data_IF_325787884449
#
_entry.id   IF_325787884449
#
_cell.length_a   1.000
_cell.length_b   1.000
_cell.length_c   1.000
_cell.angle_alpha   90.00
_cell.angle_beta   90.00
_cell.angle_gamma   90.00
#
_symmetry.space_group_name_H-M   'P 1'
#
loop_
_entity.id
_entity.type
_entity.pdbx_description
1 polymer ?
#
# COMPACT_ATOMS: atom_id res chain seq x y z
N UNK A 1 -16.83 0.02 5.96
CA UNK A 1 -15.84 0.31 6.69
C UNK A 1 -14.72 1.28 5.60
N UNK A 2 -14.37 1.95 6.13
CA UNK A 2 -13.44 2.59 4.79
C UNK A 2 -12.15 2.33 5.30
N UNK A 3 -11.30 2.27 3.66
CA UNK A 3 -10.12 1.87 3.89
C UNK A 3 -9.05 2.64 3.09
N UNK A 4 -7.94 3.12 3.53
CA UNK A 4 -7.23 4.34 3.03
C UNK A 4 -6.03 2.95 2.47
N UNK A 5 -6.40 3.71 0.98
CA UNK A 5 -4.93 3.31 0.22
C UNK A 5 -4.04 4.17 0.27
N UNK A 6 -2.77 4.15 0.73
CA UNK A 6 -1.44 4.72 0.49
C UNK A 6 -0.78 3.96 0.18
N UNK A 7 0.25 4.68 -1.39
CA UNK A 7 0.80 3.74 -2.48
C UNK A 7 2.14 4.89 -2.71
N UNK A 8 3.12 4.14 -2.72
CA UNK A 8 4.18 4.84 -3.44
C UNK A 8 4.81 3.82 -4.49
N UNK A 9 5.04 4.52 -5.87
CA UNK A 9 5.32 4.04 -6.64
C UNK A 9 6.55 4.75 -7.16
N UNK A 10 7.78 3.50 -7.42
CA UNK A 10 9.02 4.01 -7.34
C UNK A 10 9.10 4.48 -9.03
N UNK A 11 9.64 5.58 -9.68
CA UNK A 11 10.02 6.00 -10.77
C UNK A 11 11.34 6.45 -10.88
N UNK A 12 12.08 5.79 -12.21
CA UNK A 12 13.61 6.43 -12.68
C UNK A 12 13.69 8.03 -12.87
N UNK A 13 12.61 8.52 -13.05
CA UNK A 13 12.80 9.81 -13.32
C UNK A 13 12.26 11.39 -12.24
N UNK A 14 11.25 10.89 -11.58
CA UNK A 14 10.75 11.73 -10.91
C UNK A 14 11.12 11.00 -8.98
N UNK A 15 11.71 10.02 -8.98
CA UNK A 15 12.05 8.76 -8.11
C UNK A 15 10.75 8.56 -7.24
N UNK A 16 10.07 9.33 -6.65
CA UNK A 16 9.04 8.66 -5.98
C UNK A 16 7.89 9.22 -6.06
N UNK A 17 6.73 8.46 -6.30
CA UNK A 17 5.47 9.16 -6.53
C UNK A 17 4.33 8.66 -5.78
N UNK A 18 3.44 9.62 -4.96
CA UNK A 18 2.85 8.98 -3.61
C UNK A 18 1.52 9.29 -4.15
N UNK A 19 0.70 8.50 -4.18
CA UNK A 19 -0.94 8.50 -4.08
C UNK A 19 -1.56 8.17 -2.76
N UNK A 20 -2.92 8.77 -2.78
CA UNK A 20 -3.57 8.30 -1.71
C UNK A 20 -4.93 8.17 -2.18
N UNK A 21 -5.86 7.10 -2.05
CA UNK A 21 -7.29 7.01 -1.74
C UNK A 21 -8.23 5.89 -1.24
N UNK A 22 -9.04 6.62 -0.65
CA UNK A 22 -10.42 6.62 0.64
C UNK A 22 -11.48 5.90 -0.31
N UNK A 23 -11.39 5.64 -1.31
CA UNK A 23 -12.96 5.22 -2.28
C UNK A 23 -13.36 3.87 -1.65
N UNK A 24 -12.61 2.81 -0.81
CA UNK A 24 -12.47 1.37 -1.16
C UNK A 24 -13.52 1.15 0.82
N UNK A 25 -14.20 0.18 0.51
CA UNK A 25 -15.55 -0.11 1.19
C UNK A 25 -14.76 -1.79 2.31
N UNK A 26 -13.80 -2.06 1.50
CA UNK A 26 -13.04 -3.35 2.39
C UNK A 26 -11.86 -3.49 2.28
N UNK A 27 -10.64 -4.13 2.62
CA UNK A 27 -9.65 -4.24 2.17
C UNK A 27 -9.24 -5.21 0.91
N UNK A 28 -10.12 -6.14 0.25
CA UNK A 28 -9.70 -6.69 -0.59
C UNK A 28 -9.75 -5.78 -1.94
N UNK A 29 -10.74 -5.03 -2.33
CA UNK A 29 -11.06 -4.30 -2.63
C UNK A 29 -9.46 -3.32 -3.24
N UNK A 30 -9.45 -2.57 -1.75
CA UNK A 30 -8.14 -1.65 -1.59
C UNK A 30 -6.78 -3.01 -2.08
N UNK A 31 -6.05 -3.87 -1.67
CA UNK A 31 -5.54 -4.90 -2.24
C UNK A 31 -5.31 -4.67 -4.10
N UNK A 32 -6.67 -5.25 -4.30
CA UNK A 32 -6.76 -5.10 -5.82
C UNK A 32 -6.51 -3.84 -6.54
N UNK A 33 -6.98 -2.81 -6.38
CA UNK A 33 -6.47 -1.43 -6.70
C UNK A 33 -4.99 -1.43 -6.60
N UNK A 34 -4.38 -1.60 -5.64
CA UNK A 34 -2.75 -1.18 -5.45
C UNK A 34 -2.11 -2.20 -6.49
N UNK A 35 -2.62 -3.63 -6.55
CA UNK A 35 -2.14 -4.51 -7.52
C UNK A 35 -2.51 -4.00 -9.10
N UNK A 36 -3.60 -3.31 -9.30
CA UNK A 36 -4.18 -2.84 -10.50
C UNK A 36 -3.05 -1.91 -10.88
N UNK A 37 -2.82 -1.28 -10.17
CA UNK A 37 -1.51 0.48 -10.25
C UNK A 37 -0.24 0.06 -10.29
N UNK A 38 0.28 -0.94 -9.98
CA UNK A 38 1.45 -1.56 -9.99
C UNK A 38 1.27 -2.49 -11.49
N UNK A 39 0.46 -2.96 -11.98
CA UNK A 39 0.39 -3.57 -13.13
C UNK A 39 0.89 -2.30 -14.17
N UNK A 40 0.00 -1.33 -14.25
CA UNK A 40 -0.02 -0.18 -15.43
C UNK A 40 1.30 0.46 -15.19
N UNK A 41 2.63 -0.18 -14.32
CA UNK A 41 4.09 0.09 -14.35
C UNK A 41 4.27 -0.95 -14.90
N UNK A 42 4.29 -2.42 -14.57
CA UNK A 42 4.85 -3.83 -14.98
C UNK A 42 3.65 -4.34 -15.06
N UNK A 43 3.61 -4.83 -16.10
CA UNK A 43 2.15 -6.09 -16.00
C UNK A 43 2.67 -7.69 -15.68
N UNK A 44 4.04 -7.82 -15.17
CA UNK A 44 4.15 -8.92 -13.93
C UNK A 44 4.59 -8.26 -12.70
N UNK A 45 4.03 -7.32 -12.07
CA UNK A 45 4.25 -7.10 -10.95
C UNK A 45 3.56 -7.75 -10.21
N UNK A 46 4.53 -8.27 -9.27
CA UNK A 46 4.03 -9.35 -7.74
C UNK A 46 3.96 -8.26 -6.42
N UNK A 47 3.22 -8.87 -5.57
CA UNK A 47 2.76 -8.32 -4.32
C UNK A 47 3.55 -9.03 -3.61
N UNK A 48 4.17 -8.97 -2.42
CA UNK A 48 4.64 -9.88 -1.56
C UNK A 48 4.91 -8.65 0.01
N UNK A 49 4.64 -9.76 0.90
CA UNK A 49 5.01 -8.92 2.06
C UNK A 49 6.21 -8.28 2.81
N UNK A 50 7.02 -7.40 3.10
CA UNK A 50 8.16 -7.20 3.56
C UNK A 50 8.71 -7.73 4.29
N UNK A 51 9.50 -9.06 4.53
CA UNK A 51 10.13 -9.73 5.69
C UNK A 51 10.72 -8.48 6.23
N UNK A 52 10.25 -8.33 7.49
CA UNK A 52 10.69 -6.80 8.25
C UNK A 52 12.26 -7.71 9.32
N UNK A 53 13.08 -6.79 8.94
CA UNK A 53 14.01 -7.63 9.94
C UNK A 53 13.98 -7.34 11.63
N UNK A 54 14.52 -8.04 12.31
CA UNK A 54 14.39 -8.12 13.81
C UNK A 54 14.75 -6.83 14.30
N UNK A 55 14.08 -6.01 15.29
CA UNK A 55 14.59 -4.62 15.80
C UNK A 55 13.85 -3.48 14.82
N UNK A 56 13.11 -3.39 13.59
CA UNK A 56 13.21 -2.47 13.04
C UNK A 56 11.63 -2.02 13.04
N UNK A 57 10.73 -1.26 13.15
CA UNK A 57 9.28 -0.93 13.24
C UNK A 57 9.05 -0.58 11.93
N UNK A 58 8.32 -1.27 11.35
CA UNK A 58 7.68 -0.69 9.94
C UNK A 58 6.21 -1.18 9.96
N UNK A 59 5.39 0.21 9.30
CA UNK A 59 3.95 0.30 9.53
C UNK A 59 3.58 -1.68 9.35
N UNK A 60 2.90 -2.29 9.90
CA UNK A 60 2.53 -3.31 9.92
C UNK A 60 1.30 -3.80 8.96
N UNK A 61 1.45 -4.82 8.07
CA UNK A 61 0.51 -4.54 6.73
C UNK A 61 1.02 -3.86 5.58
N UNK A 62 2.45 -3.15 5.49
CA UNK A 62 3.19 -2.80 4.15
C UNK A 62 3.34 -3.88 3.43
N UNK A 63 3.37 -3.85 2.12
CA UNK A 63 3.67 -4.69 1.07
C UNK A 63 4.16 -3.97 0.06
N UNK A 64 5.15 -4.66 -0.46
CA UNK A 64 5.85 -4.47 -1.69
C UNK A 64 5.12 -4.89 -3.22
N UNK A 65 5.47 -4.09 -4.15
CA UNK A 65 5.46 -4.72 -5.44
C UNK A 65 7.10 -4.84 -6.20
N UNK A 66 7.14 -5.34 -6.48
CA UNK A 66 8.25 -5.99 -7.55
C UNK A 66 7.86 -6.39 -8.90
N UNK A 67 9.09 -5.35 -9.62
CA UNK A 67 8.50 -5.93 -11.67
C UNK A 67 9.59 -7.20 -11.97
N UNK A 68 9.21 -7.23 -12.98
CA UNK A 68 9.52 -8.79 -13.83
C UNK A 68 11.32 -8.98 -13.48
N UNK A 69 12.29 -8.21 -13.21
CA UNK A 69 13.09 -8.01 -13.32
C UNK A 69 13.29 -8.65 -11.46
N UNK A 70 12.39 -8.49 -10.50
CA UNK A 70 12.71 -8.52 -9.39
C UNK A 70 13.42 -7.32 -8.58
N UNK A 71 13.14 -6.34 -9.48
CA UNK A 71 13.34 -4.75 -8.37
C UNK A 71 12.28 -4.66 -7.84
N UNK A 72 12.63 -3.61 -6.79
CA UNK A 72 11.43 -3.19 -5.94
C UNK A 72 10.86 -1.82 -7.02
N UNK A 73 9.55 -1.81 -7.19
CA UNK A 73 8.73 -0.69 -8.19
C UNK A 73 8.10 0.44 -7.54
N UNK A 74 7.83 -0.12 -5.92
CA UNK A 74 6.91 0.67 -5.08
C UNK A 74 6.32 -0.25 -3.99
N UNK A 75 5.52 0.17 -2.52
CA UNK A 75 4.63 -0.12 -1.65
C UNK A 75 3.77 -0.06 -1.53
N UNK A 76 3.14 -0.19 -0.53
CA UNK A 76 1.79 0.26 -0.13
C UNK A 76 1.20 -0.41 0.88
N UNK A 77 0.48 0.23 1.44
CA UNK A 77 -0.89 0.05 2.70
C UNK A 77 -2.02 0.12 2.54
N UNK A 78 -2.79 -0.56 3.03
CA UNK A 78 -4.41 -0.95 3.38
C UNK A 78 -4.59 -0.66 4.33
N UNK A 79 -5.12 0.63 4.93
CA UNK A 79 -5.10 1.14 6.25
C UNK A 79 -7.12 1.27 6.97
N UNK A 80 -7.61 0.15 7.13
CA UNK A 80 -8.77 0.22 7.86
C UNK A 80 -8.74 1.37 9.10
N UNK A 81 -9.72 2.55 8.52
CA UNK A 81 -10.30 4.14 9.45
C UNK A 81 -11.41 3.30 9.77
N UNK A 82 -10.46 3.27 11.16
CA UNK A 82 -11.62 2.89 12.40
C UNK A 82 -12.51 4.41 12.96
N UNK A 83 -13.80 4.73 12.30
CA UNK A 83 -14.77 5.42 13.29
C UNK A 83 -14.27 6.47 14.30
N UNK A 84 -13.60 6.84 14.74
CA UNK A 84 -13.42 7.87 15.91
C UNK A 84 -14.99 8.18 16.27
N UNK A 85 -15.24 6.68 17.62
CA UNK A 85 -16.30 7.31 18.33
C UNK A 85 -15.85 7.77 19.30
N UNK A 86 -15.39 9.25 19.02
CA UNK A 86 -15.42 10.41 20.42
C UNK A 86 -15.88 9.80 21.26
N UNK A 87 -15.53 9.45 22.82
CA UNK A 87 -16.44 9.41 23.68
C UNK A 87 -15.36 9.92 24.65
N UNK A 88 -15.43 11.43 24.16
CA UNK A 88 -15.12 12.82 25.11
C UNK A 88 -15.88 12.26 26.44
N UNK A 89 -15.07 11.70 27.74
CA UNK A 89 -16.15 11.94 29.02
C UNK A 89 -15.86 13.01 29.50
N UNK A 90 -16.50 13.48 29.52
CA UNK A 90 -16.66 15.42 30.83
C UNK A 90 -16.27 14.60 32.26
#
# INVERSE_FOLDING_TARGET
>A
MKVLLIIVVFNFETGSELETNLSFDNEAECHAAALTSFQEVDEHAEIRAMDIPEGQEMLVGTMIAYGAEGGEIGMYACNALRSSSSTATN
#
